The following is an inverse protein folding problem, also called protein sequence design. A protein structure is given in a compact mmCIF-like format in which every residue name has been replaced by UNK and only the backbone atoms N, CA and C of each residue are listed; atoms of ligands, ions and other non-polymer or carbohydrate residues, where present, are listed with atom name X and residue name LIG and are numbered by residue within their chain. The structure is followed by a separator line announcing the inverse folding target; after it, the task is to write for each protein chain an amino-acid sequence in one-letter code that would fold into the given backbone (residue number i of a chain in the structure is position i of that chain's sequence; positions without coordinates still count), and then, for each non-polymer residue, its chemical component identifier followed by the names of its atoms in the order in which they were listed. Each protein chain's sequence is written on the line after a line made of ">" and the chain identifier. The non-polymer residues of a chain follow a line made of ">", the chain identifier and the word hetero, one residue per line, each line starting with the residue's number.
data_IF_463733899063
#
_entry.id   IF_463733899063
#
_cell.length_a   1.000
_cell.length_b   1.000
_cell.length_c   1.000
_cell.angle_alpha   90.00
_cell.angle_beta   90.00
_cell.angle_gamma   90.00
#
_symmetry.space_group_name_H-M   'P 1'
#
loop_
_entity.id
_entity.type
_entity.pdbx_description
1 polymer ?
2 non-polymer ?
3 non-polymer ?
4 non-polymer ?
5 water ?
#
# COMPACT_ATOMS: atom_id res chain seq x y z
N UNK A 1 13.71 23.75 -4.88
CA UNK A 1 13.41 22.36 -5.33
C UNK A 1 14.40 21.37 -4.71
N UNK A 2 13.86 20.29 -4.17
CA UNK A 2 14.62 19.25 -3.46
C UNK A 2 13.81 17.96 -3.55
N UNK A 3 14.46 16.85 -3.86
CA UNK A 3 13.74 15.58 -3.94
C UNK A 3 14.09 14.61 -2.82
N UNK A 4 13.11 13.84 -2.38
CA UNK A 4 13.29 12.91 -1.28
C UNK A 4 12.75 11.52 -1.57
N UNK A 5 13.51 10.51 -1.16
CA UNK A 5 13.19 9.11 -1.40
C UNK A 5 12.60 8.40 -0.18
N UNK A 6 11.68 7.47 -0.43
CA UNK A 6 11.12 6.64 0.62
C UNK A 6 10.89 5.21 0.18
N UNK A 7 10.91 4.31 1.15
CA UNK A 7 10.73 2.89 0.90
C UNK A 7 9.79 2.29 1.93
N UNK A 8 8.90 1.41 1.46
CA UNK A 8 7.94 0.73 2.31
C UNK A 8 7.89 -0.76 2.02
N UNK A 9 7.54 -1.54 3.04
CA UNK A 9 7.44 -2.98 2.89
C UNK A 9 6.39 -3.50 3.85
N UNK A 10 5.54 -4.39 3.36
CA UNK A 10 4.51 -4.98 4.21
C UNK A 10 4.18 -6.44 3.85
N UNK A 11 3.65 -7.17 4.83
CA UNK A 11 3.26 -8.56 4.66
C UNK A 11 1.97 -8.85 5.42
N UNK A 12 1.06 -9.59 4.80
CA UNK A 12 -0.06 -10.20 5.54
C UNK A 12 -0.24 -11.66 5.21
N UNK A 13 -0.70 -12.39 6.21
CA UNK A 13 -0.96 -13.81 6.11
C UNK A 13 -2.38 -14.05 5.60
N UNK A 14 -2.55 -15.08 4.78
CA UNK A 14 -3.88 -15.54 4.41
C UNK A 14 -4.56 -16.19 5.59
N UNK A 15 -5.88 -16.07 5.65
CA UNK A 15 -6.65 -16.61 6.77
C UNK A 15 -8.12 -16.29 6.60
N UNK A 16 -8.97 -17.21 7.04
CA UNK A 16 -10.36 -17.21 6.63
C UNK A 16 -10.52 -17.18 5.12
N UNK A 17 -11.57 -16.52 4.65
CA UNK A 17 -11.98 -16.62 3.25
C UNK A 17 -12.11 -15.25 2.61
N UNK A 18 -12.09 -15.21 1.29
CA UNK A 18 -11.98 -13.96 0.56
C UNK A 18 -13.24 -13.12 0.66
N UNK A 19 -13.27 -12.01 -0.06
CA UNK A 19 -12.15 -11.63 -0.93
C UNK A 19 -11.04 -10.94 -0.15
N UNK A 20 -9.97 -10.55 -0.85
CA UNK A 20 -8.98 -9.64 -0.30
C UNK A 20 -9.12 -8.24 -0.88
N UNK A 21 -8.52 -7.26 -0.21
CA UNK A 21 -8.47 -5.90 -0.73
C UNK A 21 -7.01 -5.52 -0.97
N UNK A 22 -6.66 -5.18 -2.22
CA UNK A 22 -5.29 -4.82 -2.58
C UNK A 22 -5.33 -3.56 -3.44
N UNK A 23 -4.63 -2.52 -3.00
CA UNK A 23 -4.65 -1.22 -3.70
C UNK A 23 -6.05 -0.62 -3.74
N UNK A 24 -6.84 -0.90 -2.71
CA UNK A 24 -8.23 -0.44 -2.65
C UNK A 24 -9.24 -1.32 -3.39
N UNK A 25 -8.76 -2.27 -4.19
CA UNK A 25 -9.63 -3.09 -5.05
C UNK A 25 -10.03 -4.41 -4.40
N UNK A 26 -11.33 -4.71 -4.41
CA UNK A 26 -11.85 -5.98 -3.89
C UNK A 26 -11.61 -7.09 -4.91
N UNK A 27 -10.74 -8.04 -4.57
CA UNK A 27 -10.31 -9.08 -5.51
C UNK A 27 -10.81 -10.46 -5.07
N UNK A 28 -11.55 -11.17 -5.94
CA UNK A 28 -12.06 -12.48 -5.49
C UNK A 28 -10.91 -13.45 -5.26
N UNK A 29 -11.00 -14.21 -4.18
CA UNK A 29 -10.00 -15.22 -3.84
C UNK A 29 -10.53 -16.17 -2.77
N UNK A 30 -10.03 -17.40 -2.78
CA UNK A 30 -10.48 -18.46 -1.86
C UNK A 30 -10.18 -18.16 -0.39
N UNK A 31 -9.08 -17.46 -0.13
CA UNK A 31 -8.71 -17.07 1.24
C UNK A 31 -8.78 -15.55 1.39
N UNK A 32 -8.91 -15.08 2.63
CA UNK A 32 -8.88 -13.65 2.91
C UNK A 32 -7.56 -13.23 3.52
N UNK A 33 -7.45 -11.96 3.87
CA UNK A 33 -6.24 -11.49 4.55
C UNK A 33 -6.50 -11.15 6.00
N UNK A 34 -5.74 -11.82 6.88
CA UNK A 34 -5.78 -11.59 8.32
C UNK A 34 -5.20 -10.23 8.67
N UNK A 35 -5.97 -9.45 9.41
CA UNK A 35 -5.48 -8.20 9.93
C UNK A 35 -6.46 -7.46 10.81
N UNK A 36 -5.93 -6.46 11.51
CA UNK A 36 -6.71 -5.35 12.03
C UNK A 36 -7.41 -4.57 10.95
N UNK A 37 -6.76 -4.45 9.79
CA UNK A 37 -7.10 -3.40 8.84
C UNK A 37 -7.99 -3.94 7.72
N UNK A 38 -8.03 -3.21 6.61
CA UNK A 38 -8.16 -3.83 5.29
C UNK A 38 -7.42 -5.16 5.23
N UNK A 39 -6.17 -5.16 5.69
CA UNK A 39 -5.18 -6.11 5.21
C UNK A 39 -4.58 -5.69 3.88
N UNK A 40 -4.81 -4.44 3.50
CA UNK A 40 -4.23 -3.89 2.28
C UNK A 40 -2.71 -3.74 2.41
N UNK A 41 -1.98 -4.73 1.91
CA UNK A 41 -0.53 -4.73 2.02
C UNK A 41 0.11 -3.80 0.99
N UNK A 42 -0.61 -3.54 -0.09
CA UNK A 42 -0.15 -2.62 -1.12
C UNK A 42 -0.17 -1.18 -0.61
N UNK A 43 -1.25 -0.81 0.06
CA UNK A 43 -1.46 0.57 0.48
C UNK A 43 -0.69 0.87 1.77
N UNK A 44 -0.47 -0.17 2.58
CA UNK A 44 0.41 -0.07 3.74
C UNK A 44 1.87 0.16 3.34
N UNK A 45 2.36 -0.62 2.39
CA UNK A 45 3.74 -0.45 1.91
C UNK A 45 3.91 0.94 1.29
N UNK A 46 2.91 1.38 0.53
CA UNK A 46 2.94 2.71 -0.09
C UNK A 46 2.92 3.81 0.95
N UNK A 47 2.05 3.66 1.94
CA UNK A 47 1.93 4.64 3.00
C UNK A 47 3.26 4.80 3.73
N UNK A 48 3.88 3.68 4.09
CA UNK A 48 5.21 3.71 4.70
C UNK A 48 6.28 4.35 3.81
N UNK A 49 6.20 4.14 2.50
CA UNK A 49 7.16 4.76 1.57
C UNK A 49 7.01 6.27 1.57
N UNK A 50 5.76 6.75 1.56
CA UNK A 50 5.48 8.18 1.58
C UNK A 50 5.90 8.81 2.92
N UNK A 51 5.56 8.17 4.03
CA UNK A 51 5.96 8.66 5.34
C UNK A 51 7.48 8.68 5.49
N UNK A 52 8.14 7.63 5.00
CA UNK A 52 9.60 7.52 5.06
C UNK A 52 10.32 8.59 4.25
N UNK A 53 9.76 8.94 3.10
CA UNK A 53 10.32 10.02 2.31
C UNK A 53 10.20 11.37 3.00
N UNK A 54 9.15 11.53 3.81
CA UNK A 54 8.94 12.77 4.55
C UNK A 54 9.46 12.65 5.98
N UNK A 55 10.00 11.49 6.32
CA UNK A 55 10.70 11.31 7.58
C UNK A 55 9.75 11.45 8.77
N UNK A 56 8.76 10.56 8.84
CA UNK A 56 7.58 10.79 9.65
C UNK A 56 7.20 9.54 10.44
N UNK A 57 8.06 8.54 10.39
CA UNK A 57 8.20 7.70 9.22
C UNK A 57 7.71 6.28 9.46
N UNK A 58 6.71 6.14 10.33
CA UNK A 58 5.95 4.91 10.43
C UNK A 58 4.45 5.17 10.37
N UNK A 59 3.68 4.13 10.07
CA UNK A 59 2.25 4.14 10.31
C UNK A 59 1.93 3.73 11.75
N UNK A 60 2.79 2.89 12.32
CA UNK A 60 2.81 2.68 13.76
C UNK A 60 3.11 3.95 14.53
N UNK A 61 3.92 4.82 13.93
CA UNK A 61 4.45 5.98 14.64
C UNK A 61 3.52 7.17 14.61
N UNK A 62 2.68 7.25 13.59
CA UNK A 62 1.66 8.28 13.51
C UNK A 62 0.26 7.68 13.41
N UNK A 63 0.16 6.38 13.69
CA UNK A 63 -0.96 5.84 14.45
C UNK A 63 -0.55 4.60 15.22
N UNK A 64 0.10 4.80 16.36
CA UNK A 64 -0.12 3.96 17.54
C UNK A 64 -1.53 3.37 17.55
N UNK A 65 -1.64 2.10 17.95
CA UNK A 65 -2.93 1.50 18.22
C UNK A 65 -3.88 2.49 18.88
N UNK A 66 -4.53 3.31 18.06
CA UNK A 66 -5.85 3.83 18.38
C UNK A 66 -6.76 2.74 18.92
N UNK A 67 -6.43 1.49 18.60
CA UNK A 67 -7.43 0.52 18.18
C UNK A 67 -8.62 0.49 19.13
N UNK A 68 -9.79 0.15 18.61
CA UNK A 68 -10.22 0.64 17.29
C UNK A 68 -10.30 2.16 17.25
N UNK A 69 -10.52 2.71 16.07
CA UNK A 69 -11.84 2.67 15.44
C UNK A 69 -12.02 1.40 14.62
N UNK A 70 -11.12 0.45 14.81
CA UNK A 70 -10.33 -0.10 13.72
C UNK A 70 -10.34 -1.63 13.73
N UNK A 71 -11.45 -2.21 13.29
CA UNK A 71 -11.43 -3.52 12.66
C UNK A 71 -12.06 -3.48 11.27
N UNK A 72 -11.37 -4.06 10.29
CA UNK A 72 -11.66 -3.81 8.89
C UNK A 72 -11.51 -2.34 8.53
N UNK A 73 -10.60 -1.66 9.21
CA UNK A 73 -10.30 -0.26 8.92
C UNK A 73 -9.87 -0.05 7.46
N UNK A 74 -10.39 1.00 6.84
CA UNK A 74 -10.14 1.28 5.44
C UNK A 74 -8.76 1.90 5.23
N UNK A 75 -7.83 1.11 4.68
CA UNK A 75 -6.46 1.53 4.42
C UNK A 75 -6.32 2.76 3.52
N UNK A 76 -7.33 3.03 2.70
CA UNK A 76 -7.39 4.27 1.92
C UNK A 76 -7.52 5.51 2.81
N UNK A 77 -8.22 5.38 3.94
CA UNK A 77 -8.32 6.45 4.94
C UNK A 77 -6.95 6.73 5.54
N UNK A 78 -6.25 5.66 5.91
CA UNK A 78 -4.89 5.75 6.42
C UNK A 78 -4.00 6.45 5.41
N UNK A 79 -4.10 6.05 4.14
CA UNK A 79 -3.32 6.66 3.08
C UNK A 79 -3.58 8.17 2.94
N UNK A 80 -4.86 8.56 2.89
CA UNK A 80 -5.23 9.98 2.72
C UNK A 80 -4.82 10.86 3.91
N UNK A 81 -4.97 10.33 5.12
CA UNK A 81 -4.55 11.04 6.33
C UNK A 81 -3.03 11.20 6.39
N UNK A 82 -2.29 10.12 6.13
CA UNK A 82 -0.84 10.19 6.02
C UNK A 82 -0.46 11.24 4.98
N UNK A 83 -1.24 11.32 3.91
CA UNK A 83 -0.94 12.24 2.82
C UNK A 83 -1.19 13.70 3.20
N UNK A 84 -2.27 13.95 3.94
CA UNK A 84 -2.56 15.29 4.47
C UNK A 84 -1.38 15.79 5.29
N UNK A 85 -0.91 14.95 6.21
CA UNK A 85 0.20 15.30 7.09
C UNK A 85 1.52 15.52 6.37
N UNK A 86 1.74 14.77 5.29
CA UNK A 86 2.92 14.94 4.45
C UNK A 86 2.87 16.28 3.72
N UNK A 87 1.70 16.63 3.19
CA UNK A 87 1.52 17.90 2.51
C UNK A 87 1.64 19.11 3.44
N UNK A 88 1.22 18.94 4.69
CA UNK A 88 1.30 20.01 5.68
C UNK A 88 2.76 20.36 6.00
N UNK A 89 3.66 19.40 5.80
CA UNK A 89 5.10 19.62 5.92
C UNK A 89 5.70 20.25 4.66
N UNK A 90 4.87 20.51 3.65
CA UNK A 90 5.32 21.21 2.45
C UNK A 90 5.71 20.35 1.25
N UNK A 91 5.53 19.04 1.36
CA UNK A 91 5.86 18.13 0.26
C UNK A 91 4.75 18.01 -0.77
N UNK A 92 5.14 17.86 -2.03
CA UNK A 92 4.25 17.46 -3.11
C UNK A 92 4.78 16.17 -3.73
N UNK A 93 3.97 15.53 -4.57
CA UNK A 93 4.32 14.22 -5.12
C UNK A 93 5.20 14.30 -6.36
N UNK A 94 6.27 13.51 -6.36
CA UNK A 94 7.01 13.21 -7.57
C UNK A 94 6.31 12.04 -8.25
N UNK A 95 6.62 10.83 -7.79
CA UNK A 95 5.92 9.65 -8.28
C UNK A 95 6.05 8.50 -7.29
N UNK A 96 5.23 7.47 -7.47
CA UNK A 96 5.35 6.25 -6.67
C UNK A 96 5.37 5.01 -7.56
N UNK A 97 6.02 3.96 -7.06
CA UNK A 97 6.03 2.68 -7.74
C UNK A 97 5.84 1.59 -6.70
N UNK A 98 5.00 0.60 -7.02
CA UNK A 98 4.57 -0.40 -6.05
C UNK A 98 4.77 -1.79 -6.66
N UNK A 99 5.29 -2.73 -5.88
CA UNK A 99 5.51 -4.09 -6.36
C UNK A 99 4.83 -5.09 -5.44
N UNK A 100 3.75 -5.68 -5.93
CA UNK A 100 3.01 -6.68 -5.17
C UNK A 100 3.68 -8.03 -5.38
N UNK A 101 4.01 -8.71 -4.29
CA UNK A 101 4.63 -10.03 -4.37
C UNK A 101 3.63 -11.09 -3.89
N UNK A 102 3.09 -11.84 -4.84
CA UNK A 102 2.05 -12.83 -4.57
C UNK A 102 2.11 -13.93 -5.61
N UNK A 103 1.92 -15.17 -5.17
CA UNK A 103 1.77 -16.29 -6.10
C UNK A 103 0.41 -16.20 -6.80
N UNK A 104 -0.59 -15.72 -6.05
CA UNK A 104 -1.97 -15.66 -6.49
C UNK A 104 -2.73 -14.82 -5.45
N UNK A 105 -3.85 -14.20 -5.84
CA UNK A 105 -4.47 -14.22 -7.16
C UNK A 105 -3.74 -13.34 -8.17
N UNK A 106 -4.20 -13.41 -9.42
CA UNK A 106 -3.65 -12.61 -10.49
C UNK A 106 -3.99 -11.13 -10.23
N UNK A 107 -2.97 -10.28 -10.21
CA UNK A 107 -3.17 -8.86 -9.91
C UNK A 107 -3.42 -8.01 -11.16
N UNK A 108 -2.82 -8.41 -12.28
CA UNK A 108 -2.86 -7.61 -13.52
C UNK A 108 -4.22 -7.01 -13.93
N UNK A 109 -5.33 -7.78 -13.87
CA UNK A 109 -6.58 -7.15 -14.30
C UNK A 109 -7.03 -5.98 -13.40
N UNK A 110 -6.58 -5.97 -12.15
CA UNK A 110 -7.05 -5.01 -11.16
C UNK A 110 -6.16 -3.80 -11.02
N UNK A 111 -4.99 -3.85 -11.64
CA UNK A 111 -4.01 -2.77 -11.51
C UNK A 111 -4.51 -1.39 -11.98
N UNK A 112 -5.16 -1.31 -13.17
CA UNK A 112 -5.69 0.01 -13.56
C UNK A 112 -6.63 0.65 -12.53
N UNK A 113 -7.51 -0.14 -11.91
CA UNK A 113 -8.38 0.39 -10.85
C UNK A 113 -7.61 0.75 -9.56
N UNK A 114 -6.56 -0.02 -9.24
CA UNK A 114 -5.69 0.32 -8.11
C UNK A 114 -5.12 1.72 -8.33
N UNK A 115 -4.63 1.96 -9.54
CA UNK A 115 -4.00 3.23 -9.89
C UNK A 115 -4.98 4.39 -9.82
N UNK A 116 -6.23 4.16 -10.23
CA UNK A 116 -7.28 5.17 -10.11
C UNK A 116 -7.42 5.57 -8.64
N UNK A 117 -7.54 4.57 -7.77
CA UNK A 117 -7.71 4.80 -6.35
C UNK A 117 -6.54 5.58 -5.77
N UNK A 118 -5.32 5.06 -5.96
CA UNK A 118 -4.13 5.70 -5.42
C UNK A 118 -4.01 7.15 -5.91
N UNK A 119 -4.22 7.38 -7.20
CA UNK A 119 -4.11 8.72 -7.78
C UNK A 119 -5.16 9.69 -7.22
N UNK A 120 -6.36 9.18 -6.99
CA UNK A 120 -7.38 9.97 -6.33
C UNK A 120 -6.92 10.35 -4.92
N UNK A 121 -6.53 9.34 -4.15
CA UNK A 121 -6.13 9.51 -2.76
C UNK A 121 -4.91 10.41 -2.56
N UNK A 122 -4.08 10.56 -3.59
CA UNK A 122 -2.89 11.39 -3.49
C UNK A 122 -3.04 12.69 -4.29
N UNK A 123 -4.21 12.85 -4.92
CA UNK A 123 -4.53 14.03 -5.72
C UNK A 123 -3.58 14.29 -6.87
N UNK A 124 -3.12 13.23 -7.54
CA UNK A 124 -2.15 13.35 -8.64
C UNK A 124 -2.70 12.78 -9.95
N UNK A 125 -1.94 12.95 -11.03
CA UNK A 125 -2.20 12.22 -12.26
C UNK A 125 -1.90 10.73 -12.10
N UNK A 126 -2.50 9.91 -12.96
CA UNK A 126 -2.27 8.47 -12.92
C UNK A 126 -0.88 8.12 -13.44
N UNK A 127 -0.29 9.03 -14.20
CA UNK A 127 1.05 8.82 -14.74
C UNK A 127 2.11 8.93 -13.66
N UNK A 128 1.70 9.33 -12.46
CA UNK A 128 2.60 9.42 -11.32
C UNK A 128 2.50 8.19 -10.44
N UNK A 129 1.68 7.23 -10.85
CA UNK A 129 1.43 6.04 -10.06
C UNK A 129 1.66 4.79 -10.90
N UNK A 130 2.64 3.99 -10.49
CA UNK A 130 2.84 2.68 -11.10
C UNK A 130 2.63 1.56 -10.10
N UNK A 131 1.97 0.50 -10.54
CA UNK A 131 1.80 -0.71 -9.75
C UNK A 131 2.15 -1.93 -10.61
N UNK A 132 2.90 -2.86 -10.03
CA UNK A 132 3.15 -4.14 -10.68
C UNK A 132 3.06 -5.30 -9.71
N UNK A 133 3.07 -6.51 -10.26
CA UNK A 133 3.02 -7.73 -9.48
C UNK A 133 4.11 -8.68 -9.96
N UNK A 134 4.54 -9.57 -9.06
CA UNK A 134 5.47 -10.64 -9.40
C UNK A 134 5.18 -11.85 -8.51
N UNK A 135 5.50 -13.05 -8.99
CA UNK A 135 5.40 -14.25 -8.15
C UNK A 135 6.80 -14.54 -7.63
N UNK A 136 6.92 -15.47 -6.70
CA UNK A 136 8.25 -15.93 -6.30
C UNK A 136 8.49 -17.36 -6.76
N UNK A 137 7.81 -17.72 -7.85
CA UNK A 137 7.90 -19.05 -8.46
C UNK A 137 7.83 -20.21 -7.46
N UNK A 138 6.80 -20.18 -6.62
CA UNK A 138 6.50 -21.25 -5.66
C UNK A 138 7.46 -21.30 -4.46
N UNK A 139 8.36 -20.33 -4.35
CA UNK A 139 9.33 -20.32 -3.26
C UNK A 139 8.94 -19.38 -2.13
N UNK A 140 9.31 -19.75 -0.91
CA UNK A 140 9.09 -18.90 0.25
C UNK A 140 7.64 -18.87 0.69
N UNK A 141 7.34 -18.07 1.70
CA UNK A 141 6.00 -18.05 2.23
C UNK A 141 4.97 -17.51 1.22
N UNK A 142 5.39 -16.62 0.32
CA UNK A 142 4.50 -16.13 -0.73
C UNK A 142 4.24 -17.25 -1.74
N UNK A 143 5.31 -17.98 -2.07
CA UNK A 143 5.26 -19.08 -3.02
C UNK A 143 4.39 -20.25 -2.57
N UNK A 144 4.41 -20.55 -1.27
CA UNK A 144 3.60 -21.64 -0.71
C UNK A 144 2.15 -21.21 -0.48
N UNK A 145 1.81 -19.98 -0.89
CA UNK A 145 0.47 -19.42 -0.71
C UNK A 145 0.12 -19.08 0.73
N UNK A 146 1.12 -18.77 1.55
CA UNK A 146 0.88 -18.49 2.98
C UNK A 146 0.54 -17.03 3.25
N UNK A 147 0.97 -16.15 2.35
CA UNK A 147 0.66 -14.73 2.46
C UNK A 147 1.05 -13.91 1.25
N UNK A 148 0.89 -12.59 1.36
CA UNK A 148 1.26 -11.64 0.32
C UNK A 148 2.18 -10.56 0.89
N UNK A 149 3.19 -10.22 0.11
CA UNK A 149 4.14 -9.18 0.47
C UNK A 149 4.00 -8.06 -0.55
N UNK A 150 4.47 -6.88 -0.18
CA UNK A 150 4.49 -5.75 -1.10
C UNK A 150 5.63 -4.80 -0.77
N UNK A 151 6.27 -4.29 -1.80
CA UNK A 151 7.26 -3.23 -1.66
C UNK A 151 6.81 -2.01 -2.40
N UNK A 152 7.29 -0.85 -1.95
CA UNK A 152 6.93 0.41 -2.57
C UNK A 152 8.09 1.38 -2.42
N UNK A 153 8.26 2.22 -3.43
CA UNK A 153 9.15 3.37 -3.33
C UNK A 153 8.39 4.63 -3.70
N UNK A 154 8.84 5.76 -3.16
CA UNK A 154 8.20 7.05 -3.42
C UNK A 154 9.22 8.16 -3.56
N UNK A 155 8.97 9.08 -4.49
CA UNK A 155 9.78 10.29 -4.61
C UNK A 155 8.96 11.54 -4.28
N UNK A 156 9.46 12.34 -3.35
CA UNK A 156 8.75 13.53 -2.90
C UNK A 156 9.47 14.80 -3.32
N UNK A 157 8.70 15.86 -3.57
CA UNK A 157 9.27 17.17 -3.91
C UNK A 157 8.96 18.16 -2.79
N UNK A 158 9.94 18.97 -2.41
CA UNK A 158 9.65 20.13 -1.54
C UNK A 158 10.07 21.45 -2.17
N UNK A 159 9.12 22.39 -2.22
CA UNK A 159 9.39 23.79 -2.57
C UNK A 159 10.16 24.47 -1.42
X LIG B 1 -0.22 -4.08 6.85
X LIG C 1 -8.62 4.62 10.05
X LIG C 1 -7.34 4.63 9.70
X LIG C 1 -6.72 5.79 9.54
X LIG C 1 -6.68 3.47 9.52
X LIG C 1 -6.92 2.76 8.34
X LIG C 1 -6.27 1.55 8.10
X LIG C 1 -5.38 1.05 9.04
X LIG C 1 -5.12 1.73 10.23
X LIG C 1 -5.78 2.96 10.47
X LIG C 1 -5.52 3.65 11.66
X LIG C 1 -4.63 3.15 12.60
X LIG C 1 -3.98 1.94 12.36
X LIG C 1 -4.21 1.22 11.18
X LIG C 1 -3.37 -0.24 10.98
X LIG C 1 -3.39 -1.00 12.28
X LIG C 1 -4.01 -1.08 9.91
X LIG C 1 -1.80 0.08 10.58
X LIG C 1 -1.26 -0.90 9.61
X LIG C 1 -0.93 -2.21 10.34
X LIG C 1 0.47 -2.28 10.60
X LIG C 1 1.38 -3.39 9.84
X LIG C 1 0.51 -4.14 8.89
X LIG C 1 2.62 -2.75 9.32
X LIG C 1 1.80 -4.37 11.09
X LIG C 1 3.26 -4.42 11.81
X LIG C 1 3.09 -5.19 13.07
X LIG C 1 4.31 -4.84 10.86
X LIG C 1 3.54 -2.89 12.19
X LIG C 1 3.13 -2.35 13.47
X LIG C 1 4.12 -1.31 14.00
X LIG C 1 4.98 -1.95 14.96
X LIG C 1 5.04 -0.84 12.88
X LIG C 1 4.46 0.30 12.24
X LIG C 1 6.30 -0.45 13.62
X LIG C 1 6.21 0.91 14.01
X LIG C 1 6.28 -1.32 14.87
X LIG C 1 7.26 -2.44 14.88
X LIG C 1 7.17 -3.54 14.01
X LIG C 1 8.13 -4.55 14.10
X LIG C 1 9.15 -4.44 15.05
X LIG C 1 10.08 -5.38 15.16
X LIG C 1 9.21 -3.39 15.87
X LIG C 1 8.30 -2.40 15.81
X LIG C 1 8.40 -1.45 16.57
X LIG D 1 9.87 -15.68 1.67
X LIG D 1 10.05 -16.40 2.82
X LIG D 1 10.46 -14.43 1.44
X LIG D 1 10.22 -13.76 0.25
X LIG D 1 9.31 -14.36 -0.82
X LIG D 1 10.87 -12.41 -0.01
X LIG D 1 10.03 -11.28 0.59
X LIG D 1 10.78 -10.51 1.46
X LIG D 1 11.58 -9.40 1.16
X LIG D 1 12.33 -8.69 2.29
X LIG D 1 11.72 -8.87 -0.27
X LIG D 1 11.61 -16.56 3.28
X LIG D 1 12.41 -17.12 2.17
X LIG D 1 12.02 -15.28 3.92
X LIG D 1 11.50 -17.69 4.45
X LIG D 1 10.93 -19.19 4.21
X LIG D 1 9.57 -19.40 4.75
X LIG D 1 11.08 -19.57 2.67
X LIG D 1 12.03 -20.11 4.93
#
# INVERSE_FOLDING_TARGET
>A
LEMRIGHGFDVHAFGGEGPIIIGGVRIPYEKGLLAHSDGDVALHALTDALLGAAALGDIGKLFPDTDPAFKGADSRELLREAWRRIQAKGYTLGNVDVTIIAQAPKMLPHIPQMRVFIAEDLGCHMDDVNVKATTTEKLGFTGRGEGIACEAVALLIKA
>B hetero
1 ZN ZN
>C hetero
1 2AA C13 N5 C12 C11 C10 C9' C8' C7' C6' C5' C4' C3' C2' S1 O3' O4' N4 C1' C9 O2' P2 O1' O9 O8 P1 O7 O6 O5 C14 C8 O2 C7 O4 C6 O3 C5 N3 C4 C3 C2 N2 N1 C1 O1
>D hetero
1 GPP C1 O1 C2 C3 C4 C5 C6 C7 C8 C9 C10 PA O1A O2A O3A PB O1B O2B O3B
#
